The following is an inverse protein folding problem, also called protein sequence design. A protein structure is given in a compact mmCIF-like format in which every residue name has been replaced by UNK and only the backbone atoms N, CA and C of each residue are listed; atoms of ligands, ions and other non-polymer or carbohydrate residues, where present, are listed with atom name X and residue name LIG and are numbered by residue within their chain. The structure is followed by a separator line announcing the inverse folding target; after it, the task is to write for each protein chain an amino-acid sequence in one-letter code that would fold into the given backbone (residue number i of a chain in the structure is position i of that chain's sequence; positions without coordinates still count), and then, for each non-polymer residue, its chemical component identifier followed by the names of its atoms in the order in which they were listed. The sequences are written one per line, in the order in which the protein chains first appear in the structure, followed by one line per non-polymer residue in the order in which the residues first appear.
data_IF_812592852903
#
_entry.id   IF_812592852903
#
_cell.length_a   1.000
_cell.length_b   1.000
_cell.length_c   1.000
_cell.angle_alpha   90.00
_cell.angle_beta   90.00
_cell.angle_gamma   90.00
#
_symmetry.space_group_name_H-M   'P 1'
#
loop_
_entity.id
_entity.type
_entity.pdbx_description
1 polymer ?
#
# COMPACT_ATOMS: atom_id res chain seq x y z
N UNK A 1 -25.18 -29.56 -5.96
CA UNK A 1 -23.95 -30.13 -4.63
C UNK A 1 -23.97 -29.27 -3.76
N UNK A 2 -24.06 -29.36 -2.87
CA UNK A 2 -24.62 -28.06 -1.75
C UNK A 2 -22.12 -28.51 -1.00
N UNK A 3 -21.69 -27.89 -1.76
CA UNK A 3 -19.96 -27.55 -1.54
C UNK A 3 -20.42 -27.15 -0.28
N UNK A 4 -20.00 -27.98 1.00
CA UNK A 4 -19.54 -27.19 2.48
C UNK A 4 -18.66 -26.48 2.42
N UNK A 5 -18.80 -25.08 2.28
CA UNK A 5 -17.66 -24.76 2.71
C UNK A 5 -17.14 -24.35 3.59
N UNK A 6 -15.13 -25.01 3.77
CA UNK A 6 -14.69 -25.57 4.65
C UNK A 6 -13.78 -24.16 5.43
N UNK A 7 -13.69 -24.16 6.85
CA UNK A 7 -13.17 -23.49 7.54
C UNK A 7 -11.62 -23.07 7.48
N UNK A 8 -11.24 -22.28 7.49
CA UNK A 8 -9.69 -21.64 6.82
C UNK A 8 -8.80 -22.03 8.13
N UNK A 9 -8.14 -22.99 7.94
CA UNK A 9 -6.73 -23.24 9.48
C UNK A 9 -6.17 -22.24 9.15
N UNK A 10 -5.27 -22.78 10.88
CA UNK A 10 -4.63 -21.31 11.05
C UNK A 10 -3.13 -20.86 10.20
N UNK A 11 -2.96 -21.95 9.22
CA UNK A 11 -1.84 -22.09 8.84
C UNK A 11 -2.19 -21.39 7.16
N UNK A 12 -3.22 -21.44 7.08
CA UNK A 12 -4.03 -20.33 5.68
C UNK A 12 -4.24 -19.00 6.36
N UNK A 13 -4.91 -18.62 7.32
CA UNK A 13 -4.63 -17.68 8.14
C UNK A 13 -3.24 -16.60 7.81
N UNK A 14 -2.47 -18.01 8.11
CA UNK A 14 -1.12 -16.87 7.88
C UNK A 14 -0.66 -16.69 6.94
N UNK A 15 -0.63 -17.44 5.80
CA UNK A 15 -0.45 -17.42 4.08
C UNK A 15 -1.36 -16.47 3.58
N UNK A 16 -2.00 -16.02 4.47
CA UNK A 16 -3.21 -14.92 4.09
C UNK A 16 -2.95 -13.90 4.10
N UNK A 17 -2.50 -13.50 5.26
CA UNK A 17 -1.44 -12.37 6.02
C UNK A 17 -0.24 -12.02 5.34
N UNK A 18 0.56 -13.11 4.71
CA UNK A 18 1.92 -12.42 3.71
C UNK A 18 1.39 -11.70 2.88
N UNK A 19 -0.19 -11.80 1.97
CA UNK A 19 0.00 -10.77 0.94
C UNK A 19 -0.37 -9.51 1.62
N UNK A 20 -0.49 -9.38 3.23
CA UNK A 20 -0.78 -8.01 2.90
C UNK A 20 0.57 -7.31 3.85
N UNK A 21 1.83 -8.68 4.19
CA UNK A 21 2.81 -7.67 4.31
C UNK A 21 3.90 -7.17 2.78
N UNK A 22 3.16 -8.06 1.80
CA UNK A 22 4.34 -7.48 0.47
C UNK A 22 3.67 -6.28 0.33
N UNK A 23 2.01 -6.14 -0.21
CA UNK A 23 1.69 -4.87 -0.79
C UNK A 23 1.61 -3.77 0.59
N UNK A 24 2.01 -3.82 1.99
CA UNK A 24 2.09 -2.99 2.94
C UNK A 24 3.54 -2.65 2.37
N UNK A 25 4.58 -3.42 2.60
CA UNK A 25 5.76 -2.96 1.82
C UNK A 25 6.03 -2.30 0.78
N UNK A 26 5.63 -2.50 -0.25
CA UNK A 26 5.25 -1.91 -1.33
C UNK A 26 4.87 -0.31 -1.48
N UNK A 27 3.70 0.27 -0.67
CA UNK A 27 2.97 1.31 -0.33
C UNK A 27 3.89 2.50 0.63
N UNK A 28 4.53 1.82 1.80
CA UNK A 28 5.72 1.98 2.69
C UNK A 28 7.04 2.49 1.81
N UNK A 29 7.40 2.28 1.05
CA UNK A 29 8.54 1.87 0.46
C UNK A 29 7.74 3.21 -0.50
N UNK A 30 7.11 3.39 -0.88
CA UNK A 30 6.95 5.33 -1.64
C UNK A 30 6.40 5.73 -0.57
N UNK A 31 5.96 5.77 0.57
CA UNK A 31 5.91 6.81 1.85
C UNK A 31 7.10 7.12 2.35
N UNK A 32 7.53 6.70 2.30
CA UNK A 32 9.68 6.74 3.09
C UNK A 32 10.53 7.21 2.30
N UNK A 33 10.66 6.20 1.02
CA UNK A 33 11.73 6.32 -0.02
C UNK A 33 11.94 7.20 -1.17
N UNK A 34 10.12 7.29 -1.77
CA UNK A 34 9.84 8.43 -2.82
C UNK A 34 10.65 9.80 -2.74
N UNK A 35 10.26 10.46 -1.35
CA UNK A 35 10.44 11.71 -1.11
C UNK A 35 12.06 11.85 -1.45
N UNK A 36 12.56 10.97 -0.71
CA UNK A 36 14.16 10.87 -0.14
C UNK A 36 15.18 10.65 -1.61
N UNK A 37 14.69 10.16 -2.50
CA UNK A 37 14.94 9.72 -3.96
C UNK A 37 14.87 10.81 -4.80
N UNK A 38 14.05 11.55 -4.97
CA UNK A 38 13.63 12.76 -5.73
C UNK A 38 13.86 13.92 -5.26
N UNK A 39 13.93 14.44 -3.59
CA UNK A 39 14.80 15.25 -3.09
C UNK A 39 15.04 15.12 -2.24
N UNK A 40 16.36 14.97 -2.47
CA UNK A 40 17.71 14.26 -1.45
C UNK A 40 18.05 15.15 -0.81
N UNK A 41 18.42 15.49 0.49
CA UNK A 41 19.59 16.46 1.24
C UNK A 41 20.69 16.14 0.61
N UNK A 42 21.81 17.27 1.12
CA UNK A 42 22.93 17.26 0.34
C UNK A 42 23.95 16.70 0.31
N UNK A 43 23.17 15.77 1.48
CA UNK A 43 24.80 14.67 2.67
C UNK A 43 24.30 13.24 1.43
N UNK A 44 23.44 13.08 0.93
CA UNK A 44 22.73 11.61 0.56
C UNK A 44 23.86 11.53 -0.82
N UNK A 45 24.49 12.49 -1.27
CA UNK A 45 24.99 11.99 -2.50
C UNK A 45 24.47 11.81 -3.79
N UNK A 46 22.80 11.69 -3.72
CA UNK A 46 21.79 11.52 -4.85
C UNK A 46 21.89 13.20 -5.81
N UNK A 47 21.66 12.81 -6.83
CA UNK A 47 20.67 13.82 -7.89
C UNK A 47 20.09 14.56 -7.54
N UNK A 48 19.63 15.67 -7.87
CA UNK A 48 18.61 16.16 -7.89
C UNK A 48 18.06 16.24 -9.51
N UNK A 49 16.86 15.01 -9.07
CA UNK A 49 16.28 14.54 -10.37
C UNK A 49 14.71 15.31 -10.81
N UNK A 50 14.21 15.91 -9.91
CA UNK A 50 13.17 17.06 -10.11
C UNK A 50 13.16 18.10 -9.55
N UNK A 51 12.62 19.29 -10.12
CA UNK A 51 12.84 20.80 -9.83
C UNK A 51 12.21 20.77 -8.48
N UNK A 52 12.78 21.09 -7.16
CA UNK A 52 11.79 21.66 -6.10
C UNK A 52 10.73 22.67 -6.14
N UNK A 53 9.92 22.76 -7.10
CA UNK A 53 9.06 23.31 -7.78
C UNK A 53 7.91 23.34 -6.76
N UNK A 54 8.04 24.18 -5.90
CA UNK A 54 6.43 24.27 -4.69
C UNK A 54 5.40 24.49 -5.46
N UNK A 55 4.68 24.27 -5.68
CA UNK A 55 3.07 24.58 -6.08
C UNK A 55 1.90 25.65 -4.63
N UNK A 56 1.93 26.16 -5.37
CA UNK A 56 1.10 27.41 -3.77
C UNK A 56 1.96 27.90 -2.56
N UNK A 57 3.32 27.55 -3.02
CA UNK A 57 3.94 28.08 -1.94
C UNK A 57 4.10 27.41 -0.50
N UNK A 58 3.75 26.18 -0.34
CA UNK A 58 4.03 25.14 0.67
C UNK A 58 3.92 23.70 0.04
N UNK A 59 3.29 23.13 -1.37
CA UNK A 59 2.97 22.02 -1.75
C UNK A 59 4.31 22.08 -2.76
N UNK A 60 5.36 21.27 -2.50
CA UNK A 60 6.52 20.45 -3.42
C UNK A 60 5.53 19.43 -4.74
N UNK A 61 6.03 19.51 -5.81
CA UNK A 61 5.15 18.69 -6.55
C UNK A 61 5.43 17.27 -5.94
N UNK A 62 6.32 17.30 -5.44
CA UNK A 62 6.80 15.33 -5.11
C UNK A 62 5.27 14.78 -4.34
N UNK A 63 4.73 16.00 -3.23
CA UNK A 63 4.29 16.27 -2.30
C UNK A 63 2.73 15.88 -2.83
N UNK A 64 2.24 16.37 -3.79
CA UNK A 64 0.62 16.38 -4.79
C UNK A 64 0.88 15.11 -5.39
N UNK A 65 2.11 14.82 -6.27
CA UNK A 65 2.27 13.60 -6.98
C UNK A 65 1.97 12.28 -5.75
N UNK A 66 2.52 12.27 -4.59
CA UNK A 66 2.23 11.05 -3.87
C UNK A 66 0.87 11.31 -3.23
N UNK A 67 0.19 12.57 -2.90
CA UNK A 67 -1.06 12.87 -2.27
C UNK A 67 -2.31 12.37 -3.28
N UNK A 68 -1.73 12.38 -5.10
CA UNK A 68 -2.40 12.30 -5.85
C UNK A 68 -2.97 10.93 -6.09
N UNK A 69 -2.39 9.85 -5.59
CA UNK A 69 -2.40 8.32 -5.91
C UNK A 69 -3.64 8.07 -5.05
N UNK A 70 -4.13 8.67 -4.28
CA UNK A 70 -4.43 8.28 -3.03
C UNK A 70 -6.14 8.45 -3.50
N UNK A 71 -6.36 10.08 -4.52
CA UNK A 71 -7.21 10.30 -4.83
C UNK A 71 -8.09 9.47 -5.82
N UNK A 72 -6.60 8.98 -7.09
CA UNK A 72 -6.96 7.61 -7.96
C UNK A 72 -7.70 6.16 -7.27
N UNK A 73 -7.32 6.03 -6.06
CA UNK A 73 -7.69 4.94 -5.47
C UNK A 73 -9.70 4.66 -4.72
N UNK A 74 -10.13 6.51 -4.64
CA UNK A 74 -11.49 6.45 -4.26
C UNK A 74 -12.25 6.06 -5.65
N UNK A 75 -11.89 6.44 -6.90
CA UNK A 75 -12.13 5.95 -8.10
C UNK A 75 -11.89 5.01 -8.33
N UNK A 76 -10.59 4.07 -8.22
CA UNK A 76 -10.50 2.68 -8.86
C UNK A 76 -11.50 1.79 -7.84
N UNK A 77 -11.14 1.67 -6.70
CA UNK A 77 -11.62 0.98 -5.51
C UNK A 77 -13.27 0.65 -6.00
N UNK A 78 -13.95 1.31 -6.19
CA UNK A 78 -16.02 1.39 -6.47
C UNK A 78 -15.43 0.31 -7.80
N UNK A 79 -14.55 0.39 -9.11
CA UNK A 79 -14.69 -0.07 -10.33
C UNK A 79 -13.97 -1.68 -9.94
N UNK A 80 -12.94 -1.63 -9.59
CA UNK A 80 -12.40 -3.31 -9.42
C UNK A 80 -13.00 -3.72 -8.15
N UNK A 81 -13.58 -3.24 -7.30
CA UNK A 81 -14.32 -3.98 -6.09
C UNK A 81 -15.91 -4.45 -7.34
N UNK A 82 -16.47 -3.94 -7.90
CA UNK A 82 -17.69 -4.27 -9.24
C UNK A 82 -16.71 -5.39 -10.28
N UNK A 83 -15.66 -5.06 -10.92
CA UNK A 83 -15.29 -5.99 -11.76
C UNK A 83 -14.77 -7.43 -10.89
N UNK A 84 -14.13 -7.48 -9.77
CA UNK A 84 -13.76 -8.77 -8.81
C UNK A 84 -15.12 -8.94 -8.63
N UNK A 85 -16.28 -8.76 -8.29
CA UNK A 85 -17.53 -9.24 -8.00
C UNK A 85 -18.37 -10.05 -8.81
N UNK A 86 -18.27 -9.71 -9.73
CA UNK A 86 -18.84 -10.12 -11.19
C UNK A 86 -17.91 -11.44 -11.88
N UNK A 87 -16.97 -11.25 -11.41
CA UNK A 87 -15.98 -12.60 -11.46
C UNK A 87 -16.40 -14.05 -11.71
N UNK A 88 -16.35 -14.61 -12.84
CA UNK A 88 -16.68 -16.27 -13.01
C UNK A 88 -15.36 -16.98 -13.39
N UNK A 89 -14.34 -16.52 -13.00
CA UNK A 89 -12.98 -17.09 -12.82
C UNK A 89 -12.90 -18.56 -12.56
N UNK A 90 -12.35 -19.52 -13.53
CA UNK A 90 -11.90 -21.15 -12.83
C UNK A 90 -11.50 -21.08 -11.52
N UNK A 91 -10.51 -20.40 -11.32
CA UNK A 91 -9.99 -20.29 -9.78
C UNK A 91 -10.15 -19.43 -8.85
N UNK A 92 -11.25 -18.88 -8.89
CA UNK A 92 -12.18 -18.01 -7.99
C UNK A 92 -12.61 -16.71 -8.36
N UNK A 93 -13.19 -15.49 -7.86
CA UNK A 93 -13.67 -14.37 -8.33
C UNK A 93 -12.34 -13.79 -8.03
N UNK A 94 -11.36 -13.69 -7.08
CA UNK A 94 -10.87 -12.56 -6.24
C UNK A 94 -9.37 -12.72 -6.62
N UNK A 95 -9.14 -14.20 -6.58
CA UNK A 95 -7.48 -14.55 -6.32
C UNK A 95 -7.16 -14.14 -7.89
N UNK A 96 -7.90 -14.06 -9.14
CA UNK A 96 -7.16 -14.11 -10.44
C UNK A 96 -7.19 -12.74 -10.29
N UNK A 97 -7.48 -11.56 -9.84
CA UNK A 97 -7.71 -10.18 -9.30
C UNK A 97 -5.93 -9.82 -8.74
N UNK A 98 -5.87 -10.39 -7.41
CA UNK A 98 -4.40 -10.30 -6.93
C UNK A 98 -3.32 -10.93 -7.65
N UNK A 99 -3.48 -12.05 -8.42
CA UNK A 99 -2.47 -12.21 -9.07
C UNK A 99 -2.02 -11.54 -10.62
N UNK A 100 -3.01 -10.60 -10.63
CA UNK A 100 -3.14 -9.96 -11.76
C UNK A 100 -2.34 -8.46 -11.67
N UNK A 101 -2.67 -7.92 -10.41
CA UNK A 101 -2.34 -6.99 -9.65
C UNK A 101 -1.01 -7.01 -9.45
N UNK A 102 -0.17 -7.95 -8.47
CA UNK A 102 0.74 -8.27 -8.41
C UNK A 102 2.14 -7.70 -8.89
N UNK A 103 2.21 -8.37 -10.12
CA UNK A 103 3.12 -8.01 -11.26
C UNK A 103 3.04 -6.77 -11.64
N UNK A 104 2.47 -6.23 -12.39
CA UNK A 104 2.60 -4.74 -12.84
C UNK A 104 2.64 -3.81 -11.34
N UNK A 105 2.21 -3.84 -10.16
CA UNK A 105 2.23 -2.83 -9.18
C UNK A 105 3.37 -2.42 -8.76
N UNK A 106 4.15 -3.99 -8.55
CA UNK A 106 5.52 -4.32 -8.50
C UNK A 106 6.41 -3.74 -9.46
N UNK A 107 6.41 -3.65 -10.99
CA UNK A 107 6.94 -3.20 -11.88
C UNK A 107 7.11 -1.79 -11.28
N UNK A 108 5.87 -1.20 -11.77
CA UNK A 108 5.74 0.13 -11.96
C UNK A 108 6.18 0.83 -10.48
N UNK A 109 6.06 0.56 -9.09
CA UNK A 109 6.89 0.63 -8.08
C UNK A 109 8.40 0.72 -8.77
N UNK A 110 8.74 0.14 -8.86
CA UNK A 110 10.43 -0.42 -9.52
C UNK A 110 10.97 0.92 -10.64
N UNK A 111 9.54 1.05 -11.57
CA UNK A 111 9.78 1.95 -12.79
C UNK A 111 9.96 3.29 -12.26
N UNK A 112 8.96 4.03 -10.68
CA UNK A 112 9.29 4.81 -10.11
C UNK A 112 10.52 5.32 -9.57
N UNK A 113 11.40 4.34 -9.58
CA UNK A 113 12.60 4.80 -9.03
C UNK A 113 14.11 4.37 -10.43
N UNK A 114 13.33 4.56 -11.32
CA UNK A 114 14.38 4.30 -12.20
C UNK A 114 13.95 5.55 -13.66
N UNK A 115 14.49 6.57 -13.22
CA UNK A 115 13.57 8.00 -14.43
C UNK A 115 14.28 7.85 -15.62
N UNK A 116 13.94 8.34 -16.72
CA UNK A 116 14.63 8.19 -17.42
C UNK A 116 15.89 9.10 -17.97
N UNK A 117 15.99 9.81 -17.02
CA UNK A 117 16.78 11.14 -16.78
C UNK A 117 17.78 11.49 -15.70
N UNK A 118 19.23 10.79 -15.52
CA UNK A 118 20.11 11.07 -14.23
C UNK A 118 19.73 12.84 -14.18
N UNK A 119 19.43 13.05 -14.82
CA UNK A 119 19.52 15.15 -14.54
C UNK A 119 18.22 15.68 -13.77
N UNK A 120 18.28 16.90 -13.35
CA UNK A 120 17.38 17.39 -13.29
C UNK A 120 15.92 17.42 -14.57
N UNK A 121 15.21 16.83 -14.82
CA UNK A 121 14.14 17.20 -16.01
C UNK A 121 12.85 16.97 -15.63
N UNK A 122 11.96 18.22 -16.45
CA UNK A 122 10.36 18.03 -16.19
C UNK A 122 10.07 16.27 -17.11
N UNK A 123 10.44 15.83 -17.46
CA UNK A 123 10.53 14.58 -17.78
C UNK A 123 10.28 13.76 -16.99
N UNK A 124 11.14 13.13 -15.51
CA UNK A 124 10.69 12.94 -15.07
C UNK A 124 9.96 12.73 -13.92
N UNK A 125 9.13 14.24 -13.57
CA UNK A 125 7.87 14.25 -13.21
C UNK A 125 6.89 13.86 -13.55
N UNK A 126 6.82 13.69 -15.39
CA UNK A 126 5.61 13.29 -16.43
C UNK A 126 6.08 11.63 -15.78
N UNK A 127 7.00 11.40 -16.07
CA UNK A 127 7.51 9.80 -15.98
C UNK A 127 6.94 9.15 -14.62
N UNK A 128 7.07 9.72 -13.37
CA UNK A 128 6.91 9.48 -12.24
C UNK A 128 5.19 9.63 -11.83
N UNK A 129 4.63 10.48 -12.71
CA UNK A 129 3.28 10.98 -12.52
C UNK A 129 2.36 9.55 -12.95
N UNK A 130 2.99 8.98 -14.21
CA UNK A 130 2.22 8.07 -14.92
C UNK A 130 2.74 6.73 -14.07
N UNK A 131 3.65 6.29 -13.85
CA UNK A 131 4.14 5.45 -13.32
C UNK A 131 3.52 5.15 -11.41
N UNK A 132 3.74 6.12 -11.55
CA UNK A 132 2.77 6.30 -9.70
C UNK A 132 1.06 5.72 -9.82
N UNK A 133 0.40 6.46 -11.22
CA UNK A 133 -0.76 6.62 -10.98
C UNK A 133 -0.80 5.19 -11.52
N UNK A 134 -0.31 3.99 -12.24
CA UNK A 134 -0.35 2.85 -12.92
C UNK A 134 -0.06 1.96 -11.86
N UNK A 135 0.89 2.54 -10.73
CA UNK A 135 1.17 1.58 -9.48
C UNK A 135 -0.10 1.31 -8.55
N UNK A 136 -0.56 2.49 -8.01
CA UNK A 136 -2.00 2.41 -7.33
C UNK A 136 -3.16 2.13 -8.28
N UNK A 137 -3.27 1.89 -9.42
CA UNK A 137 -4.12 1.47 -9.94
C UNK A 137 -4.09 -0.08 -10.39
N UNK A 138 -2.72 -0.61 -10.11
CA UNK A 138 -2.71 -1.98 -10.06
C UNK A 138 -2.54 -2.41 -8.57
N UNK A 139 -1.92 -1.78 -7.85
CA UNK A 139 -2.29 -2.10 -6.43
C UNK A 139 -3.64 -2.30 -5.74
N UNK A 140 -4.57 -0.97 -6.55
CA UNK A 140 -6.63 -1.85 -6.04
C UNK A 140 -6.10 -2.67 -6.92
N UNK A 141 -6.20 -2.99 -8.18
CA UNK A 141 -6.37 -4.45 -8.66
C UNK A 141 -5.94 -5.52 -7.51
N UNK A 142 -4.98 -5.80 -6.69
CA UNK A 142 -4.80 -6.46 -5.55
C UNK A 142 -5.40 -6.39 -4.12
N UNK A 143 -5.71 -5.23 -3.71
CA UNK A 143 -5.66 -5.01 -2.32
C UNK A 143 -7.53 -4.54 -2.29
N UNK A 144 -8.03 -4.81 -3.15
CA UNK A 144 -9.71 -4.69 -2.97
C UNK A 144 -10.22 -6.31 -3.00
N UNK A 145 -9.83 -6.85 -3.66
CA UNK A 145 -9.97 -8.08 -3.81
C UNK A 145 -9.56 -8.42 -2.47
N UNK A 146 -8.22 -8.40 -1.95
CA UNK A 146 -7.59 -8.72 -0.89
C UNK A 146 -8.76 -8.64 0.41
N UNK A 147 -9.01 -7.18 0.79
CA UNK A 147 -10.10 -6.98 2.05
C UNK A 147 -10.95 -7.61 1.56
N UNK A 148 -11.79 -7.79 0.28
CA UNK A 148 -12.97 -8.49 -0.14
C UNK A 148 -12.96 -9.42 0.70
N UNK A 149 -12.24 -10.46 0.28
CA UNK A 149 -11.71 -11.62 0.44
C UNK A 149 -11.63 -12.43 1.92
N UNK A 150 -11.50 -11.55 2.70
CA UNK A 150 -11.61 -11.51 4.46
C UNK A 150 -12.11 -12.14 5.21
N UNK A 151 -13.92 -11.24 5.00
CA UNK A 151 -15.24 -11.49 6.07
C UNK A 151 -16.00 -12.69 4.83
N UNK A 152 -15.31 -12.97 3.56
CA UNK A 152 -16.12 -14.54 2.99
C UNK A 152 -15.02 -15.62 3.38
N UNK A 153 -14.07 -15.64 3.65
CA UNK A 153 -13.11 -16.88 4.36
C UNK A 153 -13.07 -17.00 5.31
N UNK A 154 -13.58 -16.01 6.37
CA UNK A 154 -13.92 -15.59 7.74
C UNK A 154 -15.43 -16.44 7.67
N UNK A 155 -15.57 -17.60 8.50
CA UNK A 155 -16.96 -17.59 8.78
C UNK A 155 -17.43 -17.15 10.34
N UNK A 156 -16.39 -17.73 11.10
CA UNK A 156 -16.99 -17.04 12.87
C UNK A 156 -16.13 -15.84 13.33
N UNK A 157 -17.03 -15.07 14.01
CA UNK A 157 -15.94 -13.94 14.52
C UNK A 157 -14.88 -13.71 14.69
N UNK A 158 -14.90 -15.07 15.96
CA UNK A 158 -13.14 -15.41 16.00
C UNK A 158 -11.95 -15.52 15.21
N UNK A 159 -12.58 -16.00 13.58
CA UNK A 159 -11.59 -16.49 12.90
C UNK A 159 -11.65 -15.21 12.23
N UNK A 160 -12.27 -13.95 11.88
CA UNK A 160 -12.22 -12.61 10.84
C UNK A 160 -11.45 -11.96 12.23
N UNK A 161 -11.28 -11.86 13.41
CA UNK A 161 -10.35 -11.39 14.14
C UNK A 161 -9.16 -11.80 14.33
N UNK A 162 -8.74 -13.40 14.43
CA UNK A 162 -7.58 -13.87 14.02
C UNK A 162 -6.72 -13.12 12.96
N UNK A 163 -7.84 -13.51 11.54
CA UNK A 163 -7.30 -12.76 10.41
C UNK A 163 -6.80 -11.61 10.07
N UNK A 164 -7.50 -10.91 11.10
CA UNK A 164 -7.47 -9.25 11.44
C UNK A 164 -5.44 -8.74 11.71
N UNK A 165 -5.89 -9.74 12.86
CA UNK A 165 -4.59 -9.47 13.86
C UNK A 165 -3.43 -9.94 13.05
N UNK A 166 -3.31 -10.92 12.35
CA UNK A 166 -2.37 -11.38 11.35
C UNK A 166 -1.81 -10.45 10.44
N UNK A 167 -2.71 -9.80 9.71
CA UNK A 167 -3.02 -9.01 8.68
C UNK A 167 -2.31 -7.32 9.59
N UNK A 168 -2.67 -7.30 10.55
CA UNK A 168 -2.19 -6.41 11.66
C UNK A 168 -0.54 -6.24 11.94
N UNK A 169 -0.14 -7.34 12.52
CA UNK A 169 0.95 -8.00 12.20
C UNK A 169 2.30 -7.75 11.26
N UNK A 170 1.61 -8.28 9.90
CA UNK A 170 2.38 -8.31 9.04
C UNK A 170 2.64 -6.96 8.17
N UNK A 171 1.42 -6.31 8.40
CA UNK A 171 1.12 -4.88 7.66
C UNK A 171 2.63 -4.25 8.66
N UNK A 172 2.60 -4.12 9.97
CA UNK A 172 3.57 -3.33 10.56
C UNK A 172 5.28 -4.24 9.98
N UNK A 173 5.27 -5.26 10.42
CA UNK A 173 6.40 -5.96 9.52
C UNK A 173 6.98 -5.09 8.16
N UNK A 174 5.57 -4.79 7.39
CA UNK A 174 5.90 -4.11 5.98
C UNK A 174 6.37 -2.88 5.84
N UNK A 175 6.12 -2.31 6.87
CA UNK A 175 6.22 -1.00 7.34
C UNK A 175 8.24 -1.01 7.78
N UNK A 176 8.10 -1.86 8.81
CA UNK A 176 9.37 -2.37 8.91
C UNK A 176 10.84 -2.66 7.44
N UNK A 177 10.23 -3.45 7.06
CA UNK A 177 11.32 -3.86 5.68
C UNK A 177 11.04 -2.57 4.67
N UNK A 178 10.24 -1.48 4.65
CA UNK A 178 10.09 -0.44 3.75
C UNK A 178 11.41 0.55 4.09
N UNK A 179 11.25 0.89 5.74
CA UNK A 179 11.88 1.36 6.48
C UNK A 179 13.36 1.02 6.63
N UNK A 180 14.16 -0.04 6.03
CA UNK A 180 15.53 -0.67 5.97
C UNK A 180 15.71 0.26 4.39
N UNK A 181 14.83 0.34 3.53
CA UNK A 181 16.01 0.65 2.26
C UNK A 181 16.97 1.28 2.21
N UNK A 182 16.97 2.73 3.20
CA UNK A 182 17.93 3.76 3.34
C UNK A 182 19.75 2.63 3.71
N UNK A 183 19.27 2.01 4.62
CA UNK A 183 20.28 0.79 5.12
C UNK A 183 20.57 -0.07 4.32
N UNK A 184 19.91 -0.82 3.53
CA UNK A 184 20.52 -1.70 2.51
C UNK A 184 21.26 -1.06 1.45
N UNK A 185 20.85 0.09 1.02
CA UNK A 185 21.31 0.82 0.00
C UNK A 185 22.86 1.37 0.41
N UNK A 186 23.31 1.83 2.09
CA UNK A 186 24.34 2.16 2.10
C UNK A 186 25.65 0.60 2.05
N UNK A 187 24.50 -0.45 2.53
CA UNK A 187 25.61 -1.45 2.75
C UNK A 187 25.80 -1.91 1.87
N UNK A 188 25.44 -1.91 0.17
CA UNK A 188 25.53 -2.00 -0.95
C UNK A 188 26.55 -1.08 -1.53
N UNK A 189 26.33 -0.17 -1.15
CA UNK A 189 27.61 0.93 -1.44
C UNK A 189 28.32 0.95 -1.22
N UNK A 190 28.94 0.15 0.19
CA UNK A 190 30.06 -0.13 1.05
C UNK A 190 30.34 -1.79 0.56
N UNK A 191 29.85 -2.64 0.06
CA UNK A 191 29.91 -3.90 -0.13
C UNK A 191 30.25 -4.19 -1.45
N UNK A 192 29.78 -3.68 -2.07
CA UNK A 192 29.12 -3.22 -4.13
C UNK A 192 30.22 -2.61 -4.76
N UNK A 193 31.37 -1.70 -3.98
CA UNK A 193 31.45 -0.02 -4.51
C UNK A 193 30.05 0.57 -5.45
N UNK A 194 28.99 0.82 -5.13
CA UNK A 194 27.81 1.02 -6.47
C UNK A 194 27.84 2.64 -6.14
N UNK A 195 27.68 3.73 -7.02
CA UNK A 195 26.81 4.76 -6.75
C UNK A 195 25.61 4.98 -5.97
N UNK A 196 25.86 5.75 -5.33
CA UNK A 196 24.55 5.68 -4.30
C UNK A 196 23.14 5.56 -5.03
N UNK A 197 23.10 6.76 -6.17
CA UNK A 197 21.97 6.33 -6.97
C UNK A 197 20.93 4.66 -7.50
N UNK A 198 22.58 3.79 -8.02
CA UNK A 198 22.18 2.49 -7.91
C UNK A 198 22.19 1.61 -7.26
N UNK A 199 22.94 2.30 -5.94
CA UNK A 199 22.82 1.26 -4.58
C UNK A 199 21.33 1.24 -4.03
N UNK A 200 20.56 2.70 -4.07
CA UNK A 200 19.37 2.57 -3.90
C UNK A 200 18.47 2.04 -5.01
N UNK A 201 18.35 2.47 -5.83
CA UNK A 201 17.41 1.35 -6.60
C UNK A 201 17.54 -0.33 -6.50
N UNK A 202 18.93 -0.31 -6.47
CA UNK A 202 18.96 -1.98 -6.40
C UNK A 202 18.19 -2.28 -5.15
N UNK A 203 18.18 -1.73 -3.55
CA UNK A 203 18.29 -2.07 -2.51
C UNK A 203 16.09 -1.89 -2.92
N UNK A 204 15.73 -1.28 -3.70
CA UNK A 204 14.22 -1.06 -3.85
C UNK A 204 13.80 -2.36 -4.27
N UNK A 205 14.82 -2.36 -5.78
CA UNK A 205 14.24 -3.46 -6.26
C UNK A 205 14.09 -4.72 -5.61
N UNK A 206 15.50 -4.96 -4.81
CA UNK A 206 15.16 -6.38 -4.25
C UNK A 206 14.24 -6.41 -3.42
N UNK A 207 13.32 -5.32 -2.47
CA UNK A 207 12.44 -5.64 -2.00
C UNK A 207 11.34 -5.66 -2.18
N UNK A 208 11.18 -4.55 -3.28
CA UNK A 208 10.22 -5.06 -4.47
C UNK A 208 9.67 -6.02 -4.83
N UNK A 209 11.18 -6.92 -5.07
CA UNK A 209 10.48 -8.42 -5.65
C UNK A 209 10.62 -8.89 -4.30
N UNK A 210 10.99 -9.02 -3.11
CA UNK A 210 10.44 -9.86 -2.16
C UNK A 210 8.69 -9.56 -1.71
N UNK A 211 8.27 -8.47 -1.82
CA UNK A 211 7.16 -7.88 -1.46
C UNK A 211 6.62 -8.82 -2.59
N UNK A 212 7.06 -8.79 -3.87
CA UNK A 212 5.91 -9.24 -4.92
C UNK A 212 5.99 -10.94 -4.59
N UNK A 213 6.94 -11.72 -4.10
CA UNK A 213 6.71 -12.97 -3.76
C UNK A 213 5.89 -13.18 -2.70
N UNK A 214 5.55 -12.15 -1.56
CA UNK A 214 5.07 -12.46 -0.68
C UNK A 214 3.28 -12.09 -0.81
N UNK A 215 3.38 -11.06 -1.52
CA UNK A 215 1.79 -10.87 -2.58
C UNK A 215 1.05 -12.02 -3.25
N UNK A 216 2.41 -12.93 -3.74
CA UNK A 216 1.77 -14.24 -4.42
C UNK A 216 1.94 -15.57 -3.43
N UNK A 217 2.10 -15.55 -1.97
CA UNK A 217 1.91 -16.48 -1.08
C UNK A 217 0.16 -16.78 -0.93
N UNK A 218 -0.19 -16.19 -1.26
CA UNK A 218 -1.95 -16.05 -0.66
C UNK A 218 -2.42 -16.35 -2.18
N UNK A 219 -1.65 -16.06 -3.46
CA UNK A 219 -2.28 -16.11 -4.58
C UNK A 219 -2.27 -17.76 -5.05
N UNK A 220 -1.02 -18.41 -4.63
CA UNK A 220 -0.75 -19.82 -4.77
C UNK A 220 -1.32 -20.80 -3.98
N UNK A 221 -1.70 -20.58 -2.57
CA UNK A 221 -1.72 -21.05 -1.49
C UNK A 221 -2.89 -21.40 -0.90
N UNK A 222 -4.26 -20.07 -1.38
CA UNK A 222 -5.17 -19.82 -1.23
C UNK A 222 -6.52 -20.60 -2.19
N UNK A 223 -7.08 -21.93 -2.28
CA UNK A 223 -8.31 -21.98 -2.88
C UNK A 223 -9.23 -21.51 -2.43
N UNK A 224 -10.09 -20.11 -3.31
CA UNK A 224 -11.23 -19.88 -2.88
C UNK A 224 -12.00 -20.25 -2.80
N UNK A 225 -12.43 -21.19 -3.76
CA UNK A 225 -13.56 -22.38 -3.94
C UNK A 225 -13.58 -23.17 -3.07
N UNK A 226 -12.99 -23.21 -2.28
CA UNK A 226 -12.94 -24.27 -1.23
C UNK A 226 -13.37 -23.39 0.20
N UNK A 227 -13.07 -22.43 0.31
CA UNK A 227 -12.83 -21.48 1.85
C UNK A 227 -14.00 -20.34 1.67
N UNK A 228 -14.55 -19.94 0.35
CA UNK A 228 -15.07 -18.81 0.31
C UNK A 228 -16.15 -19.39 -0.02
N UNK A 229 -17.23 -18.58 0.99
CA UNK A 229 -19.02 -18.86 0.63
C UNK A 229 -19.61 -17.44 -0.48
N UNK A 230 -18.75 -16.70 -1.55
CA UNK A 230 -18.98 -15.54 -2.25
C UNK A 230 -19.43 -15.99 -3.66
N UNK A 231 -20.68 -15.64 -3.77
CA UNK A 231 -21.52 -15.81 -4.68
C UNK A 231 -21.03 -14.61 -5.62
N UNK A 232 -21.04 -14.72 -6.97
CA UNK A 232 -20.84 -13.67 -8.34
C UNK A 232 -21.88 -12.72 -8.09
N UNK A 233 -21.88 -11.66 -8.12
CA UNK A 233 -22.90 -10.35 -7.90
C UNK A 233 -23.53 -9.92 -9.38
N UNK A 234 -24.79 -10.25 -9.28
CA UNK A 234 -25.84 -9.89 -10.83
C UNK A 234 -26.31 -8.29 -10.51
N UNK A 235 -26.09 -7.52 -9.27
CA UNK A 235 -26.38 -6.16 -9.28
C UNK A 235 -24.99 -5.70 -9.91
N UNK A 236 -25.60 -4.70 -11.03
CA UNK A 236 -24.23 -3.30 -11.87
C UNK A 236 -24.26 -2.79 -10.75
N UNK A 237 -22.77 -1.81 -11.11
CA UNK A 237 -21.97 -1.22 -9.99
C UNK A 237 -22.96 0.38 -9.22
N UNK A 238 -23.70 0.92 -10.16
CA UNK A 238 -24.10 2.21 -9.91
C UNK A 238 -25.39 1.56 -8.62
N UNK A 239 -25.96 1.19 -9.52
CA UNK A 239 -27.10 0.55 -8.58
C UNK A 239 -26.61 0.33 -7.60
N UNK A 240 -25.81 -0.99 -6.83
CA UNK A 240 -24.93 -1.39 -5.35
C UNK A 240 -24.28 -0.07 -4.87
N UNK A 241 -23.84 0.84 -5.59
CA UNK A 241 -23.28 1.75 -4.43
C UNK A 241 -24.21 3.22 -4.26
N UNK A 242 -25.26 3.03 -5.05
CA UNK A 242 -26.62 4.03 -4.42
C UNK A 242 -27.24 3.29 -3.49
N UNK A 243 -27.51 1.99 -3.27
CA UNK A 243 -28.41 0.91 -2.34
C UNK A 243 -27.39 1.15 -1.07
N UNK A 244 -26.09 1.11 -0.90
CA UNK A 244 -24.54 1.60 0.06
C UNK A 244 -25.26 2.77 0.63
N UNK A 245 -25.31 3.90 -0.36
CA UNK A 245 -25.51 5.24 0.31
C UNK A 245 -27.13 5.36 0.92
N UNK A 246 -27.74 4.58 0.72
CA UNK A 246 -29.24 4.56 1.22
C UNK A 246 -29.07 4.16 2.33
N UNK A 247 -28.26 3.22 3.13
CA UNK A 247 -28.21 2.60 4.29
C UNK A 247 -27.55 3.60 5.20
N UNK A 248 -28.61 4.02 6.25
CA UNK A 248 -28.12 5.04 7.31
C UNK A 248 -27.02 4.42 7.60
N UNK A 249 -26.75 3.27 8.56
CA UNK A 249 -26.12 3.10 9.42
C UNK A 249 -24.29 2.93 8.55
N UNK A 250 -24.48 2.71 7.19
CA UNK A 250 -23.39 2.98 6.40
C UNK A 250 -22.53 4.25 6.50
N UNK A 251 -23.90 5.36 6.51
CA UNK A 251 -22.90 6.71 6.31
C UNK A 251 -22.53 7.23 7.58
N UNK A 252 -23.08 6.70 8.57
CA UNK A 252 -22.92 6.80 9.78
C UNK A 252 -21.45 6.40 10.41
N UNK A 253 -21.39 5.36 9.42
CA UNK A 253 -20.01 4.79 10.13
C UNK A 253 -19.03 5.45 9.21
N UNK A 254 -19.14 5.94 7.68
CA UNK A 254 -18.28 6.54 6.74
C UNK A 254 -17.60 7.51 7.64
N UNK A 255 -18.34 8.51 8.53
CA UNK A 255 -18.94 9.78 8.73
C UNK A 255 -17.11 9.68 9.77
N UNK A 256 -18.03 8.51 10.88
CA UNK A 256 -17.00 7.82 12.14
C UNK A 256 -15.68 8.02 11.63
N UNK A 257 -15.49 7.28 10.65
CA UNK A 257 -14.30 6.33 9.98
C UNK A 257 -13.62 7.47 9.31
N UNK A 258 -13.98 8.63 8.76
CA UNK A 258 -13.53 9.75 7.95
C UNK A 258 -13.10 10.52 9.28
N UNK A 259 -13.54 11.03 10.02
CA UNK A 259 -13.20 11.57 11.26
C UNK A 259 -12.16 11.26 12.16
N UNK A 260 -12.42 9.61 12.28
CA UNK A 260 -11.20 9.21 13.62
C UNK A 260 -9.54 9.23 12.31
N UNK A 261 -10.02 9.01 11.32
CA UNK A 261 -7.93 9.16 10.47
C UNK A 261 -7.98 10.64 10.52
N UNK A 262 -8.52 11.21 10.15
CA UNK A 262 -8.47 12.86 10.35
C UNK A 262 -8.07 13.03 11.39
N UNK A 263 -8.47 12.95 12.53
CA UNK A 263 -7.92 13.12 14.06
C UNK A 263 -6.70 12.89 13.98
N UNK A 264 -6.32 11.06 13.74
CA UNK A 264 -5.15 10.62 13.83
C UNK A 264 -4.09 11.06 13.33
N UNK A 265 -4.00 11.29 11.91
CA UNK A 265 -3.50 12.15 10.98
C UNK A 265 -2.72 13.36 11.38
N UNK A 266 -4.32 14.39 11.82
CA UNK A 266 -3.65 15.36 12.73
C UNK A 266 -2.75 15.53 13.89
N UNK A 267 -3.09 14.68 14.49
CA UNK A 267 -1.84 14.67 16.00
C UNK A 267 -0.47 13.27 15.28
N UNK A 268 -0.72 12.82 14.51
CA UNK A 268 0.60 12.18 14.11
C UNK A 268 1.47 13.25 13.21
N UNK A 269 0.85 13.97 12.51
CA UNK A 269 1.77 14.79 11.36
C UNK A 269 1.89 16.24 12.84
N UNK A 270 0.95 16.90 13.49
CA UNK A 270 1.22 17.85 14.38
C UNK A 270 2.37 17.57 15.83
N UNK A 271 2.19 16.41 15.99
CA UNK A 271 3.31 15.86 16.72
C UNK A 271 4.66 16.57 17.30
N UNK A 272 5.26 16.24 15.96
CA UNK A 272 6.85 16.52 15.68
C UNK A 272 6.39 18.24 16.49
N UNK A 273 6.00 18.86 15.64
CA UNK A 273 5.95 20.54 16.20
C UNK A 273 5.42 20.67 17.57
N UNK A 274 4.86 20.11 17.94
CA UNK A 274 4.21 20.58 19.33
C UNK A 274 5.15 19.57 20.27
N UNK A 275 6.11 18.99 19.96
CA UNK A 275 7.45 18.66 21.31
C UNK A 275 8.52 19.54 20.95
N UNK A 276 8.58 19.63 19.51
CA UNK A 276 9.76 20.34 19.31
C UNK A 276 9.80 21.88 19.47
N UNK A 277 9.07 22.50 19.23
CA UNK A 277 8.76 24.16 18.44
C UNK A 277 7.45 24.27 19.86
N UNK A 278 6.61 23.31 20.58
CA UNK A 278 5.91 24.50 21.60
C UNK A 278 6.52 23.95 22.93
N UNK A 279 6.86 23.14 22.70
CA UNK A 279 7.22 22.39 24.49
C UNK A 279 9.06 22.50 24.48
N UNK A 280 9.42 22.69 23.53
CA UNK A 280 11.09 22.88 22.99
C UNK A 280 11.78 22.22 23.91
N UNK A 281 11.35 20.52 23.60
CA UNK A 281 11.80 18.87 23.93
C UNK A 281 12.70 18.47 22.69
N UNK A 282 13.32 18.16 23.10
CA UNK A 282 14.22 17.61 22.31
C UNK A 282 13.47 16.09 21.17
N UNK A 283 13.71 15.67 20.11
CA UNK A 283 13.19 14.98 19.23
C UNK A 283 12.92 13.37 19.46
N UNK A 284 14.32 12.41 20.08
CA UNK A 284 13.87 11.68 20.55
C UNK A 284 12.62 11.28 21.68
N UNK A 285 11.90 12.66 22.41
CA UNK A 285 10.66 12.52 23.00
C UNK A 285 9.39 11.70 21.99
N UNK A 286 9.79 12.63 20.72
CA UNK A 286 8.46 12.48 19.67
C UNK A 286 8.70 10.90 19.23
N UNK A 287 9.64 10.23 19.09
CA UNK A 287 9.89 9.02 18.72
C UNK A 287 9.18 8.14 20.16
N UNK A 288 9.70 8.32 21.22
CA UNK A 288 8.80 7.54 21.96
C UNK A 288 7.38 7.80 22.26
N UNK A 289 6.98 8.82 22.09
CA UNK A 289 5.39 9.26 22.06
C UNK A 289 4.75 8.65 20.63
N UNK A 290 4.93 8.50 19.86
CA UNK A 290 4.84 7.94 18.19
C UNK A 290 4.65 6.71 18.44
N UNK A 291 5.50 6.04 19.30
CA UNK A 291 5.65 4.46 19.69
C UNK A 291 4.65 4.19 20.06
N UNK A 292 4.07 4.66 21.41
CA UNK A 292 2.82 4.46 22.30
C UNK A 292 1.35 4.72 21.53
N UNK A 293 1.45 5.99 20.76
CA UNK A 293 0.19 6.23 19.30
C UNK A 293 0.02 5.12 18.83
N UNK A 294 0.55 4.10 18.40
CA UNK A 294 0.16 3.03 17.62
C UNK A 294 -0.06 1.77 18.13
#
# INVERSE_FOLDING_TARGET
MSTTVENLPASRQITYAIGQLGWSTLVNIVGVALVYFYLPPDTAGLPQLITGATFFGVLNAITLIAASGRLLDAITDPWIAGMSDRSKNPRGRRIPFMAKGAIPATLFLIAMFVPPFSEQSGWNILWLVVCQALFYIFLTVYVTPFFALLPEMGHTPQQRLNLSTWISITFALGIILAGLTPAIAGALEGAFDLEPLRAFQVAVGGLALIAMVCMFVPVLTIDEKRYSSGQPSTIPLGPAVRATFENSEFRKFVVSDFAYFTGLTIVQTGLLFYVTVLLQEDEALVATLLAVMV
#
